data_IF_095844112630
#
_entry.id   IF_095844112630
#
_cell.length_a   1.000
_cell.length_b   1.000
_cell.length_c   1.000
_cell.angle_alpha   90.00
_cell.angle_beta   90.00
_cell.angle_gamma   90.00
#
_symmetry.space_group_name_H-M   'P 1'
#
loop_
_entity.id
_entity.type
_entity.pdbx_description
1 polymer ?
#
# COMPACT_ATOMS: atom_id res chain seq x y z
N UNK A 1 19.58 6.76 2.49
CA UNK A 1 18.97 5.74 1.83
C UNK A 1 19.75 4.70 2.72
N UNK A 2 18.76 3.74 2.69
CA UNK A 2 18.62 2.60 3.49
C UNK A 2 18.98 1.57 2.63
N UNK A 3 19.59 0.42 2.70
CA UNK A 3 19.95 -0.58 1.96
C UNK A 3 19.09 -1.60 2.33
N UNK A 4 18.01 -1.69 1.03
CA UNK A 4 16.79 -2.75 0.70
C UNK A 4 17.62 -4.13 0.59
N UNK A 5 17.69 -5.57 0.91
CA UNK A 5 18.11 -6.15 1.01
C UNK A 5 16.82 -7.12 0.42
N UNK A 6 17.00 -7.89 -0.32
CA UNK A 6 16.00 -8.71 -1.37
C UNK A 6 16.49 -10.58 -0.89
N UNK A 7 15.56 -11.65 -0.28
CA UNK A 7 15.74 -12.58 0.19
C UNK A 7 14.99 -13.49 -0.58
N UNK A 8 15.51 -15.03 -1.47
CA UNK A 8 14.47 -15.95 -1.82
C UNK A 8 14.45 -16.64 -0.88
N UNK A 9 12.92 -17.26 0.46
CA UNK A 9 12.69 -17.88 0.90
C UNK A 9 11.95 -19.57 0.59
N UNK A 10 12.46 -19.94 1.22
CA UNK A 10 12.21 -21.97 0.94
C UNK A 10 10.75 -21.98 0.38
N UNK A 11 9.47 -20.86 0.62
CA UNK A 11 8.43 -20.82 0.30
C UNK A 11 8.35 -20.92 -1.02
N UNK A 12 9.58 -20.05 -1.82
CA UNK A 12 9.89 -19.79 -3.20
C UNK A 12 9.27 -18.05 -3.04
N UNK A 13 8.83 -17.21 -1.68
CA UNK A 13 8.84 -15.71 -2.23
C UNK A 13 9.93 -15.30 -1.78
N UNK A 14 9.68 -14.21 -2.43
CA UNK A 14 11.15 -13.37 -2.30
C UNK A 14 10.65 -12.04 -1.37
N UNK A 15 11.73 -12.04 -0.14
CA UNK A 15 11.30 -11.00 0.79
C UNK A 15 12.05 -9.91 0.65
N UNK A 16 11.51 -8.65 1.21
CA UNK A 16 12.19 -7.34 1.79
C UNK A 16 11.89 -6.61 2.37
N UNK A 17 13.43 -6.60 3.23
CA UNK A 17 12.81 -5.68 4.37
C UNK A 17 13.40 -4.14 4.64
N UNK A 18 12.00 -3.79 4.85
CA UNK A 18 11.96 -1.98 5.26
C UNK A 18 11.88 -1.99 6.49
N UNK A 19 12.44 -0.29 6.68
CA UNK A 19 12.43 0.08 8.01
C UNK A 19 11.08 0.47 7.91
N UNK A 20 10.17 0.76 9.30
CA UNK A 20 8.42 1.25 9.97
C UNK A 20 8.87 2.13 8.94
N UNK A 21 7.71 2.82 8.42
CA UNK A 21 7.32 4.08 8.03
C UNK A 21 6.14 4.51 8.71
N UNK A 22 5.83 4.29 9.89
CA UNK A 22 3.97 4.45 10.29
C UNK A 22 3.60 5.63 9.94
N UNK A 23 2.32 5.66 9.41
CA UNK A 23 1.45 6.50 9.13
C UNK A 23 0.91 7.21 10.63
N UNK A 24 1.09 8.38 10.37
CA UNK A 24 0.66 9.53 11.57
C UNK A 24 -0.63 10.07 11.37
N UNK A 25 -1.81 10.14 12.17
CA UNK A 25 -2.63 11.25 11.64
C UNK A 25 -2.61 12.68 11.34
N UNK A 26 -3.27 13.05 10.39
CA UNK A 26 -3.35 14.47 9.67
C UNK A 26 -4.13 15.46 10.11
N UNK A 27 -3.71 16.54 10.58
CA UNK A 27 -4.79 17.49 11.48
C UNK A 27 -5.25 17.88 10.46
N UNK A 28 -4.60 18.60 9.11
CA UNK A 28 -5.51 19.65 8.29
C UNK A 28 -5.38 18.75 7.04
N UNK A 29 -6.50 17.83 6.56
CA UNK A 29 -6.59 17.53 5.39
C UNK A 29 -6.63 18.15 4.03
N UNK A 30 -5.95 18.02 3.12
CA UNK A 30 -5.83 19.01 2.05
C UNK A 30 -6.58 18.98 1.19
N UNK A 31 -7.89 19.90 0.73
CA UNK A 31 -8.82 20.02 -0.14
C UNK A 31 -8.81 19.35 -1.39
N UNK A 32 -7.60 18.88 -1.98
CA UNK A 32 -7.28 18.10 -3.15
C UNK A 32 -7.10 16.56 -2.40
N UNK A 33 -7.28 16.15 -1.58
CA UNK A 33 -7.56 14.94 -1.12
C UNK A 33 -9.22 14.83 -1.18
N UNK A 34 -9.79 15.52 -0.08
CA UNK A 34 -10.58 15.41 0.53
C UNK A 34 -11.58 15.03 -0.82
N UNK A 35 -11.41 15.98 -1.94
CA UNK A 35 -12.46 16.39 -3.52
C UNK A 35 -11.51 15.30 -4.11
N UNK A 36 -10.51 14.98 -4.16
CA UNK A 36 -10.15 13.42 -5.02
C UNK A 36 -10.47 12.40 -4.90
N UNK A 37 -11.07 11.94 -3.80
CA UNK A 37 -11.40 10.73 -3.64
C UNK A 37 -13.15 10.55 -3.66
N UNK A 38 -13.71 9.61 -4.26
CA UNK A 38 -15.35 9.44 -3.88
C UNK A 38 -15.19 7.58 -3.94
N UNK A 39 -15.85 6.83 -2.85
CA UNK A 39 -16.13 7.83 -1.42
C UNK A 39 -15.51 8.11 -0.73
N UNK A 40 -15.81 9.00 0.19
CA UNK A 40 -14.90 9.85 1.44
C UNK A 40 -14.50 8.83 2.48
N UNK A 41 -12.91 9.29 2.81
CA UNK A 41 -12.50 8.43 3.45
C UNK A 41 -12.86 8.54 5.00
N UNK A 42 -12.99 7.78 6.11
CA UNK A 42 -13.37 7.87 7.42
C UNK A 42 -12.04 8.93 8.45
N UNK A 43 -11.26 8.16 7.65
CA UNK A 43 -9.48 8.95 8.84
C UNK A 43 -9.06 9.46 7.72
N UNK A 44 -8.08 10.00 7.58
CA UNK A 44 -6.43 10.23 6.92
C UNK A 44 -5.69 10.49 7.91
N UNK A 45 -4.32 9.45 7.29
CA UNK A 45 -3.25 9.78 8.03
C UNK A 45 -2.27 10.12 7.14
N UNK A 46 -1.03 10.26 7.31
CA UNK A 46 0.10 10.83 6.51
C UNK A 46 1.37 10.21 6.87
N UNK A 47 2.35 10.01 5.91
CA UNK A 47 3.78 9.30 6.25
C UNK A 47 4.71 9.99 4.85
N UNK A 48 5.88 10.20 4.94
CA UNK A 48 6.89 10.46 4.42
C UNK A 48 6.61 9.83 2.89
N UNK A 49 5.77 9.05 2.29
CA UNK A 49 5.42 8.80 0.63
C UNK A 49 3.76 8.94 0.48
N UNK A 50 2.82 9.30 0.94
CA UNK A 50 1.86 8.74 0.94
C UNK A 50 0.68 9.67 2.14
N UNK A 51 -0.15 10.45 1.46
CA UNK A 51 -1.35 10.42 2.42
C UNK A 51 -2.48 8.81 2.56
N UNK A 52 -2.44 8.51 3.48
CA UNK A 52 -3.25 7.32 3.66
C UNK A 52 -4.89 7.60 4.00
N UNK A 53 -5.51 7.10 3.09
CA UNK A 53 -7.21 7.41 3.38
C UNK A 53 -7.71 6.17 3.94
N UNK A 54 -7.71 6.10 4.66
CA UNK A 54 -8.84 4.64 5.49
C UNK A 54 -10.35 4.98 5.25
N UNK A 55 -10.70 3.55 5.16
CA UNK A 55 -12.25 3.65 5.09
C UNK A 55 -12.74 2.55 5.71
N UNK A 56 -13.93 2.54 6.43
CA UNK A 56 -14.84 1.62 6.88
C UNK A 56 -14.80 0.10 6.32
N UNK A 57 -14.91 0.10 5.30
CA UNK A 57 -15.06 -1.61 4.28
C UNK A 57 -14.16 -1.61 3.31
N UNK A 58 -13.94 -2.76 2.78
CA UNK A 58 -13.53 -3.19 1.99
C UNK A 58 -13.97 -2.51 0.36
N UNK A 59 -15.52 -2.83 0.32
CA UNK A 59 -16.22 -2.53 -0.92
C UNK A 59 -16.39 -1.09 -1.68
N UNK A 60 -16.37 0.25 -0.05
CA UNK A 60 -15.60 1.42 -0.66
C UNK A 60 -14.15 1.60 -1.31
N UNK A 61 -13.45 1.19 -0.81
CA UNK A 61 -11.94 0.87 -1.14
C UNK A 61 -12.27 0.45 -2.88
N UNK A 62 -12.65 -0.51 -3.36
CA UNK A 62 -12.99 -0.83 -4.67
C UNK A 62 -13.47 0.10 -5.09
N UNK A 63 -14.67 0.32 -5.15
CA UNK A 63 -15.40 1.81 -5.72
C UNK A 63 -14.40 2.82 -5.39
N UNK A 64 -13.66 3.52 -4.81
CA UNK A 64 -13.14 4.46 -5.34
C UNK A 64 -12.90 5.05 -6.51
N UNK A 65 -13.11 6.01 -6.81
CA UNK A 65 -13.06 6.88 -8.49
C UNK A 65 -12.14 7.91 -7.53
N UNK A 66 -11.06 8.08 -8.62
CA UNK A 66 -9.77 8.72 -8.28
C UNK A 66 -9.86 10.12 -9.04
N UNK A 67 -9.85 11.47 -8.47
CA UNK A 67 -9.74 12.67 -9.71
C UNK A 67 -8.45 12.92 -9.36
N UNK A 68 -7.81 11.95 -10.53
CA UNK A 68 -6.26 11.64 -10.96
C UNK A 68 -5.54 13.11 -10.70
N UNK A 69 -6.41 14.65 -11.51
CA UNK A 69 -5.81 15.35 -11.68
C UNK A 69 -5.74 16.37 -10.29
N UNK A 70 -6.85 16.18 -9.80
CA UNK A 70 -6.52 16.66 -8.06
C UNK A 70 -5.66 15.97 -7.72
N UNK A 71 -5.49 14.41 -7.48
CA UNK A 71 -4.40 13.72 -6.30
C UNK A 71 -2.85 14.10 -7.33
N UNK A 72 -2.89 14.88 -8.16
CA UNK A 72 -1.37 14.78 -9.10
C UNK A 72 -1.23 16.21 -8.40
N UNK A 73 -2.03 17.38 -7.49
CA UNK A 73 -1.52 18.57 -6.97
C UNK A 73 -1.33 18.07 -5.38
N UNK A 74 -1.92 17.19 -4.98
CA UNK A 74 -0.56 16.35 -3.65
C UNK A 74 0.74 15.95 -3.72
N UNK A 75 1.39 16.23 -4.73
CA UNK A 75 3.00 15.94 -5.23
C UNK A 75 3.81 16.78 -3.75
N UNK A 76 4.74 16.31 -2.82
CA UNK A 76 5.32 15.41 -3.45
C UNK A 76 4.96 13.93 -2.92
N UNK A 77 3.43 14.16 -2.02
CA UNK A 77 2.87 12.94 -1.66
C UNK A 77 2.20 12.06 -2.74
N UNK A 78 2.03 10.65 -2.87
CA UNK A 78 0.70 10.03 -2.96
C UNK A 78 -0.03 9.84 -2.57
N UNK A 79 -1.40 8.89 -3.05
CA UNK A 79 -2.58 8.48 -2.06
C UNK A 79 -2.25 7.03 -2.36
N UNK A 80 -2.63 6.88 -0.87
CA UNK A 80 -2.85 4.98 -0.80
C UNK A 80 -4.31 4.86 0.06
N UNK A 81 -5.32 4.27 -0.35
CA UNK A 81 -6.44 3.97 0.23
C UNK A 81 -6.43 2.44 0.70
N UNK A 82 -7.15 2.70 1.60
CA UNK A 82 -7.25 1.22 2.91
C UNK A 82 -8.41 1.12 3.59
N UNK A 83 -8.82 -0.27 3.96
CA UNK A 83 -9.29 -0.88 4.57
C UNK A 83 -9.43 -1.87 5.48
N UNK A 84 -10.08 -2.96 6.12
CA UNK A 84 -10.27 -3.98 6.70
C UNK A 84 -10.66 -5.21 5.44
N UNK A 85 -10.39 -6.28 5.41
CA UNK A 85 -10.28 -7.39 4.32
C UNK A 85 -12.35 -7.45 4.92
N UNK A 86 -13.09 -7.85 4.09
CA UNK A 86 -14.38 -8.53 4.55
C UNK A 86 -13.85 -9.92 5.05
N UNK A 87 -14.63 -10.47 6.06
CA UNK A 87 -14.36 -11.99 6.73
C UNK A 87 -14.41 -13.29 5.83
N UNK A 88 -13.19 -13.83 5.72
CA UNK A 88 -13.08 -14.58 4.67
C UNK A 88 -12.23 -14.95 3.54
N UNK A 89 -11.69 -13.39 3.35
CA UNK A 89 -11.32 -12.99 2.34
C UNK A 89 -9.83 -14.17 1.59
N UNK A 90 -9.34 -14.52 3.54
CA UNK A 90 -8.36 -14.77 2.86
C UNK A 90 -6.62 -13.89 2.96
N UNK A 91 -7.30 -12.92 2.96
CA UNK A 91 -6.36 -11.01 3.64
C UNK A 91 -6.76 -10.79 4.53
N UNK A 92 -5.61 -9.79 5.34
CA UNK A 92 -6.02 -8.92 6.97
C UNK A 92 -6.89 -7.90 6.46
N UNK A 93 -5.90 -7.16 5.38
CA UNK A 93 -6.42 -5.73 4.81
C UNK A 93 -6.44 -5.71 3.11
N UNK A 94 -7.23 -4.81 2.52
CA UNK A 94 -7.12 -4.09 0.96
C UNK A 94 -6.60 -2.77 0.74
N UNK A 95 -6.04 -2.55 0.09
CA UNK A 95 -5.24 -1.37 -0.83
C UNK A 95 -5.70 -0.83 -2.32
N UNK A 96 -5.63 0.11 -2.49
CA UNK A 96 -5.08 0.87 -4.13
C UNK A 96 -4.02 1.82 -3.58
N UNK A 97 -3.34 2.12 -4.46
CA UNK A 97 -2.02 3.18 -4.87
C UNK A 97 -1.94 4.26 -6.28
N UNK A 98 -2.71 5.03 -5.79
CA UNK A 98 -2.22 6.35 -6.84
C UNK A 98 -1.35 7.44 -6.99
N UNK A 99 -0.31 7.14 -8.07
CA UNK A 99 0.62 8.30 -7.84
C UNK A 99 0.93 9.37 -9.25
N UNK A 100 -0.50 10.02 -9.45
CA UNK A 100 -0.30 10.83 -10.74
C UNK A 100 0.95 11.78 -10.70
N UNK A 101 1.12 12.16 -9.51
CA UNK A 101 2.24 13.36 -9.41
C UNK A 101 3.97 12.37 -10.05
N UNK A 102 3.90 11.19 -10.35
CA UNK A 102 4.90 10.32 -10.70
C UNK A 102 4.88 9.96 -12.14
N UNK A 103 3.71 10.05 -12.32
CA UNK A 103 3.82 10.03 -14.05
C UNK A 103 2.72 8.56 -14.26
N UNK A 104 2.02 8.11 -12.95
CA UNK A 104 1.38 7.24 -13.41
C UNK A 104 0.24 7.28 -13.09
N UNK A 105 -1.49 6.57 -13.15
CA UNK A 105 -2.15 6.36 -12.43
C UNK A 105 -2.77 5.92 -11.53
N UNK A 106 -2.60 4.81 -11.09
CA UNK A 106 -2.68 3.80 -10.50
C UNK A 106 -1.49 2.38 -10.33
N UNK A 107 -0.54 2.31 -9.68
CA UNK A 107 0.53 1.36 -9.48
C UNK A 107 -0.45 -0.10 -8.93
N UNK A 108 0.08 -1.01 -10.05
CA UNK A 108 -0.72 -2.44 -10.30
C UNK A 108 -0.54 -3.03 -8.39
N UNK A 109 1.20 -3.11 -7.49
CA UNK A 109 1.44 -3.34 -6.27
C UNK A 109 2.66 -3.10 -5.84
N UNK A 110 2.37 -2.10 -4.97
CA UNK A 110 3.55 -1.40 -4.35
C UNK A 110 3.80 -1.72 -3.05
N UNK A 111 4.86 -2.35 -3.34
CA UNK A 111 5.76 -3.18 -2.07
C UNK A 111 6.04 -1.89 -1.02
N UNK A 112 6.14 -0.76 -1.31
CA UNK A 112 7.22 0.33 -0.39
C UNK A 112 6.18 0.92 0.51
N UNK A 113 4.92 0.79 -0.09
CA UNK A 113 3.79 1.27 1.29
C UNK A 113 3.15 0.82 2.21
N UNK A 114 3.40 -0.74 1.90
CA UNK A 114 3.11 -1.78 3.29
C UNK A 114 4.51 -1.58 4.42
N UNK A 115 5.09 -0.47 4.21
CA UNK A 115 6.03 0.03 5.85
C UNK A 115 5.20 0.38 6.37
N UNK A 116 4.18 1.17 5.90
CA UNK A 116 3.51 2.16 7.06
C UNK A 116 2.15 1.25 6.76
N UNK A 117 1.15 0.54 5.28
CA UNK A 117 -0.19 -0.10 5.73
C UNK A 117 -0.03 -1.33 6.77
N UNK A 118 1.31 -2.50 6.96
CA UNK A 118 1.27 -3.08 7.35
C UNK A 118 1.35 -2.87 9.12
N UNK A 119 2.14 -2.05 9.62
CA UNK A 119 2.04 -1.58 11.30
C UNK A 119 0.65 -1.13 11.56
N UNK A 120 0.09 -0.10 10.70
CA UNK A 120 -1.18 0.53 10.51
C UNK A 120 -1.94 -0.83 11.40
N UNK A 121 -2.60 -1.63 10.24
CA UNK A 121 -3.47 -2.62 10.98
C UNK A 121 -2.85 -3.81 11.55
N UNK A 122 -1.83 -3.93 11.55
CA UNK A 122 -1.28 -4.69 12.92
C UNK A 122 -1.79 -4.29 14.25
N UNK A 123 -1.58 -3.01 14.30
CA UNK A 123 -2.15 -2.16 15.51
C UNK A 123 -3.69 -2.31 15.74
N UNK A 124 -4.44 -2.12 14.42
CA UNK A 124 -5.89 -2.29 14.67
C UNK A 124 -6.57 -3.80 14.67
N UNK A 125 -5.97 -4.69 14.32
CA UNK A 125 -6.02 -5.92 14.30
C UNK A 125 -5.33 -6.95 15.95
N UNK A 126 -4.85 -6.10 16.38
CA UNK A 126 -3.94 -6.71 17.42
C UNK A 126 -3.39 -8.46 16.66
N UNK A 127 -2.49 -8.08 15.17
CA UNK A 127 -1.72 -9.00 14.48
C UNK A 127 -0.08 -8.74 14.59
N UNK A 128 1.07 -9.24 14.67
CA UNK A 128 2.26 -9.13 13.66
C UNK A 128 2.35 -9.51 12.43
N UNK A 129 1.74 -10.62 11.89
CA UNK A 129 1.72 -10.84 10.41
C UNK A 129 0.44 -11.26 9.88
N UNK A 130 0.00 -10.37 8.78
CA UNK A 130 -0.55 -9.82 8.03
C UNK A 130 -0.67 -10.17 6.54
N UNK A 131 -1.59 -10.56 5.85
CA UNK A 131 -1.66 -10.37 4.47
C UNK A 131 -2.63 -9.27 3.46
N UNK A 132 -1.70 -8.38 3.18
CA UNK A 132 -2.44 -7.01 2.45
C UNK A 132 -2.69 -7.33 0.83
N UNK A 133 -4.05 -7.21 0.45
CA UNK A 133 -4.54 -7.31 -0.94
C UNK A 133 -4.57 -6.02 -1.88
N UNK A 134 -3.12 -5.75 -2.63
CA UNK A 134 -3.91 -4.40 -3.70
C UNK A 134 -4.68 -4.74 -4.55
N UNK A 135 -5.70 -4.14 -4.32
CA UNK A 135 -6.91 -4.37 -5.43
C UNK A 135 -7.14 -3.53 -6.61
N UNK A 136 -6.09 -3.60 -7.37
CA UNK A 136 -5.45 -2.59 -8.36
C UNK A 136 -6.09 -3.36 -9.96
N UNK A 137 -6.19 -3.02 -10.64
CA UNK A 137 -6.62 -3.84 -12.25
C UNK A 137 -5.74 -5.21 -12.20
N UNK A 138 -4.20 -5.03 -11.89
CA UNK A 138 -3.29 -6.24 -11.73
C UNK A 138 -3.45 -7.32 -10.70
N UNK A 139 -3.78 -6.73 -9.44
CA UNK A 139 -3.36 -7.18 -8.10
C UNK A 139 -2.77 -7.71 -7.41
N UNK A 140 -2.16 -7.62 -6.33
CA UNK A 140 -1.38 -8.38 -5.84
C UNK A 140 -1.69 -8.89 -4.43
N UNK A 141 -0.94 -9.72 -4.01
CA UNK A 141 -0.67 -10.14 -2.27
C UNK A 141 0.49 -10.16 -1.82
N UNK A 142 0.12 -8.95 -0.58
CA UNK A 142 1.63 -9.39 0.01
C UNK A 142 1.94 -9.74 1.28
N UNK A 143 3.02 -10.55 1.82
CA UNK A 143 2.58 -10.98 3.35
C UNK A 143 3.50 -10.20 4.00
N UNK A 144 3.20 -9.61 4.81
CA UNK A 144 4.00 -8.99 5.81
C UNK A 144 3.77 -9.24 7.10
N UNK A 145 5.28 -8.90 8.12
CA UNK A 145 5.83 -9.17 8.95
C UNK A 145 5.86 -8.19 10.00
N UNK A 146 5.73 -7.58 10.77
CA UNK A 146 5.82 -6.44 11.91
C UNK A 146 6.60 -6.41 12.91
N UNK A 147 8.02 -5.95 12.71
CA UNK A 147 8.74 -6.25 13.98
C UNK A 147 8.38 -5.21 14.33
N UNK A 148 9.25 -4.74 15.85
CA UNK A 148 9.70 -3.50 16.77
C UNK A 148 10.01 -2.10 15.58
N UNK A 149 10.82 -2.61 14.60
CA UNK A 149 11.66 -1.42 13.89
C UNK A 149 11.65 -1.87 12.56
N UNK A 150 11.21 -2.85 11.77
CA UNK A 150 10.84 -3.20 10.39
C UNK A 150 9.66 -4.01 9.83
N UNK A 151 9.66 -4.40 8.71
CA UNK A 151 8.24 -4.47 8.39
C UNK A 151 9.11 -5.48 6.89
N UNK A 152 8.88 -6.73 7.16
CA UNK A 152 9.41 -7.52 6.35
C UNK A 152 7.69 -7.93 5.22
N UNK A 153 8.49 -7.12 3.66
CA UNK A 153 7.50 -7.84 2.93
C UNK A 153 7.81 -8.56 2.11
N UNK A 154 6.62 -9.47 1.80
CA UNK A 154 6.85 -10.53 0.62
C UNK A 154 6.54 -10.98 -0.39
N UNK A 155 6.53 -11.40 -1.35
CA UNK A 155 5.22 -11.54 -2.74
C UNK A 155 5.59 -12.81 -3.07
N UNK A 156 5.34 -13.36 -4.26
CA UNK A 156 5.14 -14.23 -4.72
C UNK A 156 5.98 -13.84 -6.34
N UNK A 157 6.53 -14.31 -7.03
CA UNK A 157 7.07 -14.10 -8.21
C UNK A 157 6.74 -15.20 -9.36
N UNK A 158 6.80 -14.64 -10.42
CA UNK A 158 6.57 -15.18 -11.89
C UNK A 158 7.27 -14.83 -13.24
N UNK A 159 8.33 -15.79 -13.75
CA UNK A 159 8.90 -15.32 -14.90
C UNK A 159 8.27 -15.20 -15.92
N UNK A 160 7.47 -13.96 -16.89
CA UNK A 160 7.37 -13.74 -17.87
C UNK A 160 8.58 -13.87 -18.88
N UNK A 161 9.51 -13.26 -18.89
CA UNK A 161 10.46 -13.56 -19.93
C UNK A 161 11.57 -13.33 -19.56
N UNK A 162 12.62 -14.27 -20.02
CA UNK A 162 13.69 -14.56 -20.31
C UNK A 162 14.66 -14.27 -21.46
N UNK A 163 15.68 -13.56 -21.37
CA UNK A 163 16.29 -13.78 -22.60
C UNK A 163 17.76 -13.05 -22.13
N UNK A 164 18.68 -12.37 -23.57
CA UNK A 164 20.27 -11.66 -23.40
C UNK A 164 20.32 -10.64 -24.06
N UNK A 165 20.74 -9.45 -23.11
CA UNK A 165 21.07 -8.50 -23.80
C UNK A 165 22.23 -8.22 -24.18
N UNK A 166 22.68 -7.79 -25.40
CA UNK A 166 24.33 -7.62 -25.78
C UNK A 166 24.44 -5.99 -25.72
N UNK A 167 25.36 -5.34 -25.11
CA UNK A 167 25.62 -4.03 -24.91
C UNK A 167 27.12 -3.54 -25.73
#
# INVERSE_FOLDING_TARGET
MGNVVATLQASGRIVMTFPRRDARPLADVPNALLEGLRPAPSAVLVNEQAYVAVYANEADVRAVQPDLARLQTLGPLNVVVTAPANPGAGYDFVSRYFWPANGGDEDPVTGSIHAALAPYWAGQLGKSVLIGHQASRRTGTLYCEVTASSVDVAGDCARYLNGTITV
#
